data_IF_420932714394
#
_entry.id   IF_420932714394
#
_cell.length_a   1.000
_cell.length_b   1.000
_cell.length_c   1.000
_cell.angle_alpha   90.00
_cell.angle_beta   90.00
_cell.angle_gamma   90.00
#
_symmetry.space_group_name_H-M   'P 1'
#
loop_
_entity.id
_entity.type
_entity.pdbx_description
1 polymer ?
#
# COMPACT_ATOMS: atom_id res chain seq x y z
N UNK A 1 13.51 -21.56 3.09
CA UNK A 1 13.59 -20.45 2.46
C UNK A 1 13.55 -20.71 1.21
N UNK A 2 12.62 -21.30 0.09
CA UNK A 2 13.38 -21.34 -1.32
C UNK A 2 13.82 -20.40 -2.05
N UNK A 3 14.69 -19.99 -2.07
CA UNK A 3 15.42 -18.56 -2.48
C UNK A 3 15.56 -18.33 -4.22
N UNK A 4 14.71 -19.18 -4.94
CA UNK A 4 14.84 -19.38 -6.20
C UNK A 4 12.77 -18.89 -6.62
N UNK A 5 11.90 -19.53 -5.33
CA UNK A 5 10.96 -19.36 -5.77
C UNK A 5 10.64 -17.68 -4.94
N UNK A 6 11.53 -17.20 -4.19
CA UNK A 6 11.17 -16.14 -3.30
C UNK A 6 11.76 -15.01 -4.70
N UNK A 7 12.82 -14.88 -5.50
CA UNK A 7 13.01 -14.29 -6.65
C UNK A 7 12.12 -14.08 -7.97
N UNK A 8 11.44 -15.42 -7.68
CA UNK A 8 9.97 -15.71 -8.97
C UNK A 8 9.06 -15.13 -8.43
N UNK A 9 8.66 -14.90 -6.99
CA UNK A 9 8.04 -14.23 -6.32
C UNK A 9 8.11 -12.87 -7.09
N UNK A 10 8.81 -12.31 -6.16
CA UNK A 10 9.42 -10.91 -6.10
C UNK A 10 9.37 -10.45 -8.22
N UNK A 11 9.58 -11.47 -8.99
CA UNK A 11 10.03 -10.81 -10.55
C UNK A 11 7.94 -10.70 -11.03
N UNK A 12 7.41 -12.01 -10.59
CA UNK A 12 5.75 -11.30 -10.83
C UNK A 12 5.09 -10.40 -10.15
N UNK A 13 5.83 -9.78 -8.92
CA UNK A 13 5.22 -8.64 -8.21
C UNK A 13 5.89 -7.13 -9.37
N UNK A 14 6.90 -7.48 -9.45
CA UNK A 14 7.67 -6.49 -10.37
C UNK A 14 6.78 -6.37 -12.40
N UNK A 15 6.91 -7.70 -12.56
CA UNK A 15 5.89 -7.35 -13.73
C UNK A 15 4.72 -6.83 -14.42
N UNK A 16 3.62 -7.83 -12.65
CA UNK A 16 2.82 -7.15 -11.93
C UNK A 16 2.58 -5.07 -12.17
N UNK A 17 3.50 -4.92 -11.95
CA UNK A 17 4.07 -3.13 -11.72
C UNK A 17 3.96 -2.67 -13.41
N UNK A 18 5.44 -3.20 -13.81
CA UNK A 18 6.33 -2.30 -15.29
C UNK A 18 5.79 -3.25 -16.75
N UNK A 19 5.45 -4.90 -16.33
CA UNK A 19 5.31 -5.28 -17.72
C UNK A 19 4.13 -5.71 -18.20
N UNK A 20 4.42 -5.78 -19.61
CA UNK A 20 3.07 -6.14 -20.64
C UNK A 20 3.62 -7.62 -21.27
N UNK A 21 2.20 -8.34 -22.00
CA UNK A 21 2.79 -9.13 -22.77
C UNK A 21 1.85 -8.83 -24.23
N UNK A 22 2.04 -9.50 -25.23
CA UNK A 22 1.01 -8.91 -26.15
C UNK A 22 1.62 -9.85 -27.22
N UNK A 23 0.49 -9.21 -28.42
CA UNK A 23 1.07 -9.94 -29.71
C UNK A 23 1.64 -8.53 -31.01
N UNK A 24 2.32 -8.92 -31.80
CA UNK A 24 2.87 -8.11 -33.02
C UNK A 24 3.09 -8.79 -34.28
N UNK A 25 2.84 -8.07 -35.52
CA UNK A 25 3.23 -8.49 -36.67
C UNK A 25 4.68 -9.06 -36.79
N UNK A 26 5.13 -9.03 -35.53
CA UNK A 26 6.25 -10.42 -35.67
C UNK A 26 6.45 -11.73 -34.56
N UNK A 27 5.52 -11.30 -33.91
CA UNK A 27 4.52 -12.90 -33.03
C UNK A 27 4.58 -12.27 -31.87
N UNK A 28 4.28 -13.13 -30.50
CA UNK A 28 4.32 -13.48 -29.62
C UNK A 28 5.78 -12.76 -28.62
N UNK A 29 4.92 -11.62 -27.50
CA UNK A 29 6.02 -11.09 -26.85
C UNK A 29 5.81 -10.91 -25.49
N UNK A 30 6.94 -10.89 -24.47
CA UNK A 30 6.49 -10.10 -23.46
C UNK A 30 8.15 -8.90 -22.65
N UNK A 31 7.33 -8.20 -22.17
CA UNK A 31 8.65 -6.87 -21.99
C UNK A 31 8.68 -5.93 -20.58
N UNK A 32 9.37 -5.59 -19.88
CA UNK A 32 9.68 -4.83 -19.22
C UNK A 32 10.57 -3.51 -19.32
N UNK A 33 10.10 -2.41 -19.49
CA UNK A 33 10.99 -1.46 -19.74
C UNK A 33 11.34 -0.58 -18.49
N UNK A 34 12.95 0.37 -18.32
CA UNK A 34 12.98 0.89 -17.21
C UNK A 34 14.08 1.60 -17.63
N UNK A 35 14.00 3.23 -16.87
CA UNK A 35 14.65 4.33 -17.36
C UNK A 35 16.03 4.02 -16.36
N UNK A 36 17.05 4.37 -16.54
CA UNK A 36 18.18 4.70 -15.52
C UNK A 36 19.36 5.47 -16.20
N UNK A 37 20.02 6.54 -15.53
CA UNK A 37 21.13 7.10 -16.10
C UNK A 37 22.30 6.62 -16.02
N UNK A 38 22.16 5.59 -15.19
CA UNK A 38 23.48 5.06 -14.64
C UNK A 38 23.75 3.84 -15.25
N UNK A 39 22.60 3.59 -15.92
CA UNK A 39 23.33 1.72 -17.13
C UNK A 39 22.25 0.58 -16.65
N UNK A 40 22.31 -0.39 -17.32
CA UNK A 40 21.29 -1.06 -17.56
C UNK A 40 20.80 -1.61 -15.61
N UNK A 41 19.27 -1.10 -15.61
CA UNK A 41 19.13 -0.99 -13.76
C UNK A 41 18.99 -2.50 -13.29
N UNK A 42 18.99 -2.27 -12.16
CA UNK A 42 19.28 -3.73 -11.44
C UNK A 42 18.16 -4.69 -11.36
N UNK A 43 16.95 -3.83 -11.15
CA UNK A 43 15.69 -4.79 -11.42
C UNK A 43 15.54 -5.20 -12.59
N UNK A 44 15.93 -5.13 -13.87
CA UNK A 44 16.21 -6.04 -14.76
C UNK A 44 16.80 -6.92 -15.47
N UNK A 45 18.33 -6.78 -14.44
CA UNK A 45 19.41 -7.98 -13.96
C UNK A 45 18.75 -8.96 -13.87
N UNK A 46 18.04 -8.56 -12.35
CA UNK A 46 17.46 -9.55 -11.36
C UNK A 46 16.33 -10.23 -11.74
N UNK A 47 15.31 -9.47 -12.48
CA UNK A 47 14.36 -10.17 -13.41
C UNK A 47 14.95 -11.48 -14.29
N UNK A 48 15.70 -10.94 -15.26
CA UNK A 48 16.22 -11.64 -16.36
C UNK A 48 16.67 -12.97 -15.55
N UNK A 49 17.49 -12.75 -14.12
CA UNK A 49 18.58 -13.99 -13.81
C UNK A 49 16.77 -14.78 -12.96
N UNK A 50 15.64 -14.47 -12.04
CA UNK A 50 15.23 -15.06 -12.11
C UNK A 50 13.82 -16.08 -12.87
N UNK A 51 13.65 -15.66 -13.80
CA UNK A 51 12.89 -16.23 -14.88
C UNK A 51 13.68 -16.75 -15.82
N UNK A 52 15.15 -16.45 -16.00
CA UNK A 52 15.74 -18.00 -16.90
C UNK A 52 16.02 -17.34 -18.14
N UNK A 53 15.27 -16.51 -18.38
CA UNK A 53 14.43 -16.18 -20.27
C UNK A 53 15.01 -14.72 -20.38
N UNK A 54 14.92 -14.57 -21.49
CA UNK A 54 14.69 -13.05 -22.34
C UNK A 54 16.12 -12.17 -22.00
N UNK A 55 16.14 -11.42 -23.27
CA UNK A 55 17.33 -10.86 -23.63
C UNK A 55 17.20 -9.05 -23.25
N UNK A 56 18.20 -8.38 -22.09
CA UNK A 56 18.02 -6.91 -22.07
C UNK A 56 18.61 -6.29 -23.58
N UNK A 57 18.19 -4.98 -23.33
CA UNK A 57 18.26 -4.12 -25.03
C UNK A 57 18.46 -3.00 -24.52
N UNK A 58 18.72 -1.93 -25.10
CA UNK A 58 19.27 -0.59 -24.92
C UNK A 58 20.14 -0.24 -24.79
N UNK A 59 20.60 1.09 -24.17
CA UNK A 59 19.47 1.65 -24.19
C UNK A 59 19.05 2.36 -25.36
N UNK A 60 17.95 2.86 -25.71
CA UNK A 60 17.29 3.63 -26.46
C UNK A 60 17.53 5.36 -25.85
N UNK A 61 18.40 5.88 -27.02
CA UNK A 61 18.17 7.72 -26.43
C UNK A 61 17.56 8.46 -26.55
N UNK A 62 16.62 8.87 -26.34
CA UNK A 62 15.54 10.14 -26.97
C UNK A 62 16.10 11.07 -26.25
N UNK A 63 16.38 12.51 -26.56
CA UNK A 63 16.26 13.85 -26.21
C UNK A 63 15.51 14.06 -25.43
N UNK A 64 16.04 14.70 -24.26
CA UNK A 64 15.36 15.07 -22.67
C UNK A 64 14.49 14.17 -21.84
N UNK A 65 14.86 12.57 -22.42
CA UNK A 65 14.77 11.58 -21.54
C UNK A 65 15.90 10.69 -21.13
N UNK A 66 15.46 9.95 -19.94
CA UNK A 66 16.60 9.19 -19.76
C UNK A 66 16.84 7.94 -20.15
N UNK A 67 18.04 7.17 -20.40
CA UNK A 67 18.13 6.18 -21.10
C UNK A 67 16.96 5.47 -20.88
N UNK A 68 16.57 4.60 -21.38
CA UNK A 68 15.49 3.49 -21.76
C UNK A 68 15.95 2.16 -22.11
N UNK A 69 16.00 1.01 -20.95
CA UNK A 69 16.59 -0.44 -21.09
C UNK A 69 14.79 -0.97 -20.94
N UNK A 70 14.89 -2.25 -21.77
CA UNK A 70 14.23 -3.03 -21.48
C UNK A 70 14.55 -4.56 -21.39
N UNK A 71 13.74 -5.12 -20.54
CA UNK A 71 13.62 -6.71 -20.73
C UNK A 71 12.84 -7.43 -22.10
N UNK A 72 12.91 -8.45 -22.68
CA UNK A 72 12.13 -8.94 -23.71
C UNK A 72 12.40 -10.55 -23.94
N UNK A 73 11.38 -10.90 -24.05
CA UNK A 73 11.07 -12.14 -24.95
C UNK A 73 10.29 -12.40 -26.27
N UNK A 74 10.15 -13.05 -27.51
CA UNK A 74 9.74 -12.62 -28.40
C UNK A 74 9.65 -13.90 -28.68
N UNK A 75 10.27 -15.37 -28.22
CA UNK A 75 9.58 -16.35 -29.09
C UNK A 75 8.46 -17.36 -28.15
N UNK A 76 7.81 -17.91 -28.46
CA UNK A 76 6.69 -18.85 -28.03
C UNK A 76 7.26 -19.49 -27.16
N UNK A 77 7.77 -20.21 -26.75
CA UNK A 77 8.94 -21.02 -25.99
C UNK A 77 9.33 -20.07 -24.90
N UNK A 78 9.88 -19.27 -24.75
CA UNK A 78 10.11 -18.13 -23.99
C UNK A 78 9.35 -17.15 -23.45
N UNK A 79 8.65 -16.52 -24.14
CA UNK A 79 7.02 -16.51 -23.20
C UNK A 79 6.45 -17.45 -22.59
N UNK A 80 6.41 -18.97 -23.27
CA UNK A 80 6.01 -19.62 -21.85
C UNK A 80 6.56 -20.10 -20.98
N UNK A 81 7.82 -20.08 -21.17
CA UNK A 81 8.97 -19.79 -20.20
C UNK A 81 8.46 -18.98 -18.70
N UNK A 82 8.79 -17.81 -19.37
CA UNK A 82 8.68 -16.75 -18.43
C UNK A 82 7.46 -16.74 -18.17
N UNK A 83 6.54 -17.51 -18.16
CA UNK A 83 4.73 -16.96 -17.81
C UNK A 83 4.48 -18.64 -16.82
N UNK A 84 5.60 -19.72 -17.00
CA UNK A 84 5.34 -20.35 -16.01
C UNK A 84 6.17 -20.32 -14.90
N UNK A 85 7.22 -19.76 -15.27
CA UNK A 85 8.06 -19.15 -13.71
C UNK A 85 7.34 -18.53 -12.61
N UNK A 86 6.25 -17.27 -13.38
CA UNK A 86 5.74 -16.41 -12.43
C UNK A 86 4.49 -15.98 -12.37
N UNK A 87 3.67 -17.02 -13.09
CA UNK A 87 2.27 -17.68 -12.65
C UNK A 87 2.04 -17.94 -11.06
N UNK A 88 2.23 -18.48 -10.32
CA UNK A 88 1.90 -18.66 -9.52
C UNK A 88 1.68 -17.22 -8.51
N UNK A 89 2.40 -16.20 -8.72
CA UNK A 89 2.09 -15.13 -7.73
C UNK A 89 1.27 -13.88 -8.35
N UNK A 90 1.41 -14.19 -9.95
CA UNK A 90 1.18 -13.42 -10.82
C UNK A 90 -0.34 -12.89 -10.78
N UNK A 91 -0.62 -11.33 -10.46
CA UNK A 91 -1.98 -11.05 -10.74
C UNK A 91 -2.88 -11.18 -12.23
N UNK A 92 -4.27 -11.23 -11.62
CA UNK A 92 -5.26 -11.59 -13.30
C UNK A 92 -4.86 -10.81 -14.24
N UNK A 93 -4.96 -9.64 -14.63
CA UNK A 93 -4.56 -8.70 -15.33
C UNK A 93 -3.62 -9.44 -16.52
N UNK A 94 -2.57 -9.25 -15.33
CA UNK A 94 -1.02 -9.88 -16.36
C UNK A 94 -1.35 -11.30 -17.17
N UNK A 95 -1.75 -12.27 -15.56
CA UNK A 95 -2.21 -13.81 -15.95
C UNK A 95 -3.01 -13.66 -17.85
N UNK A 96 -4.12 -12.81 -17.65
CA UNK A 96 -4.70 -12.69 -18.78
C UNK A 96 -3.80 -11.95 -20.20
N UNK A 97 -3.38 -11.32 -19.93
CA UNK A 97 -2.30 -10.70 -20.76
C UNK A 97 -1.33 -11.74 -21.58
N UNK A 98 -1.03 -12.61 -20.95
CA UNK A 98 0.21 -13.94 -21.21
C UNK A 98 -1.06 -14.98 -21.72
N UNK A 99 -2.33 -15.60 -21.47
CA UNK A 99 -2.85 -16.54 -21.77
C UNK A 99 -3.39 -16.20 -23.11
N UNK A 100 -3.84 -14.73 -23.47
CA UNK A 100 -4.61 -14.68 -24.60
C UNK A 100 -2.98 -14.41 -25.63
N UNK A 101 -2.20 -14.08 -25.12
CA UNK A 101 -1.08 -13.78 -25.48
C UNK A 101 -0.18 -15.29 -26.74
N UNK A 102 -0.54 -16.04 -25.65
CA UNK A 102 0.13 -17.52 -25.84
C UNK A 102 -1.36 -18.59 -26.37
N UNK A 103 -2.33 -17.66 -26.94
CA UNK A 103 -3.63 -18.78 -26.88
C UNK A 103 -3.85 -19.86 -26.16
N UNK A 104 -3.63 -19.47 -24.85
CA UNK A 104 -3.65 -20.88 -23.79
C UNK A 104 -4.93 -20.34 -22.74
N UNK A 105 -5.15 -21.45 -21.95
CA UNK A 105 -5.66 -21.64 -20.83
C UNK A 105 -4.16 -21.52 -19.67
N UNK A 106 -3.86 -20.45 -19.02
CA UNK A 106 -2.61 -20.24 -18.28
C UNK A 106 -2.47 -20.90 -17.06
N UNK A 107 -1.98 -21.23 -16.19
CA UNK A 107 -1.54 -22.13 -15.22
C UNK A 107 -2.04 -21.02 -14.09
N UNK A 108 -3.08 -22.01 -13.13
CA UNK A 108 -3.96 -21.11 -11.60
C UNK A 108 -2.72 -20.64 -11.48
N UNK A 109 -3.57 -19.20 -10.74
CA UNK A 109 -2.97 -18.62 -9.53
C UNK A 109 -2.58 -19.63 -8.38
N UNK A 110 -1.51 -19.83 -7.78
CA UNK A 110 -1.56 -20.15 -6.27
C UNK A 110 -1.57 -19.26 -5.22
N UNK A 111 -1.93 -17.90 -5.55
CA UNK A 111 -1.99 -16.63 -4.35
C UNK A 111 -2.54 -16.87 -3.32
N UNK A 112 -3.49 -18.06 -3.26
CA UNK A 112 -3.96 -18.32 -1.49
C UNK A 112 -3.39 -19.35 -0.73
N UNK A 113 -2.33 -20.10 -1.68
CA UNK A 113 -1.83 -20.80 -0.90
C UNK A 113 -0.61 -20.66 -0.28
N UNK A 114 0.28 -19.89 -1.53
CA UNK A 114 1.88 -19.42 -1.13
C UNK A 114 2.14 -18.87 0.04
N UNK A 115 2.62 -19.13 0.91
CA UNK A 115 3.47 -18.58 2.37
C UNK A 115 3.91 -16.62 2.07
N UNK A 116 3.58 -16.35 3.08
CA UNK A 116 3.55 -15.02 3.54
C UNK A 116 4.85 -14.14 3.01
N UNK A 117 6.03 -14.94 3.50
CA UNK A 117 7.72 -14.44 2.53
C UNK A 117 7.83 -14.33 0.98
N UNK A 118 6.87 -15.31 0.19
CA UNK A 118 6.59 -15.02 -1.35
C UNK A 118 5.74 -14.50 -1.11
N UNK A 119 4.52 -13.85 -0.79
CA UNK A 119 3.63 -12.78 -1.03
C UNK A 119 4.45 -11.62 -0.29
N UNK A 120 4.88 -11.48 0.66
CA UNK A 120 6.09 -10.20 0.43
C UNK A 120 6.72 -10.06 -0.17
N UNK A 121 7.69 -10.94 -0.66
CA UNK A 121 8.43 -11.07 -1.77
C UNK A 121 7.69 -10.01 -3.52
N UNK A 122 6.65 -10.70 -3.61
CA UNK A 122 5.60 -10.31 -4.51
C UNK A 122 5.64 -8.58 -4.28
N UNK A 123 5.14 -8.07 -2.89
CA UNK A 123 5.22 -6.67 -2.40
C UNK A 123 5.88 -5.98 -3.16
N UNK A 124 7.18 -6.86 -2.13
CA UNK A 124 8.10 -5.73 -2.75
C UNK A 124 8.68 -5.43 -4.42
N UNK A 125 8.72 -6.63 -5.33
CA UNK A 125 8.39 -6.47 -6.78
C UNK A 125 7.38 -5.52 -7.12
N UNK A 126 6.30 -5.62 -6.69
CA UNK A 126 5.28 -4.54 -7.09
C UNK A 126 5.80 -3.07 -6.46
N UNK A 127 6.03 -2.97 -5.29
CA UNK A 127 6.97 -1.79 -5.25
C UNK A 127 7.88 -1.17 -6.22
N UNK A 128 9.17 -2.04 -5.91
CA UNK A 128 9.95 -1.76 -6.62
C UNK A 128 9.63 -1.08 -8.67
N UNK A 129 8.74 -1.28 -8.79
CA UNK A 129 8.35 -1.29 -10.10
C UNK A 129 7.50 0.40 -9.65
N UNK A 130 6.26 0.56 -9.10
CA UNK A 130 5.34 1.29 -8.96
C UNK A 130 5.62 2.14 -7.74
N UNK A 131 6.34 2.01 -6.76
CA UNK A 131 6.51 2.27 -5.15
C UNK A 131 6.96 3.48 -5.61
N UNK A 132 6.68 4.22 -4.61
CA UNK A 132 6.99 5.39 -4.00
C UNK A 132 7.28 5.43 -2.83
N UNK A 133 8.31 5.83 -1.88
CA UNK A 133 8.48 6.57 -0.35
C UNK A 133 9.28 7.96 -0.57
N UNK A 134 8.46 8.31 0.10
CA UNK A 134 9.03 9.62 0.27
C UNK A 134 7.88 10.90 1.36
N UNK A 135 8.48 12.31 0.93
CA UNK A 135 8.27 13.15 1.98
C UNK A 135 7.05 14.24 1.11
N UNK A 136 5.78 14.30 1.74
CA UNK A 136 4.97 15.35 1.66
C UNK A 136 5.08 16.63 2.84
N UNK A 137 4.18 17.56 2.41
CA UNK A 137 4.19 18.56 3.33
C UNK A 137 3.45 18.42 4.56
N UNK A 138 3.42 18.35 5.40
CA UNK A 138 2.70 18.85 6.49
C UNK A 138 1.22 19.75 6.60
N UNK A 139 0.30 19.14 6.48
CA UNK A 139 -0.83 20.07 6.21
C UNK A 139 -0.95 21.44 6.56
N UNK A 140 -0.55 21.58 8.00
CA UNK A 140 -0.84 22.41 8.97
C UNK A 140 0.76 23.22 9.67
N UNK A 141 1.65 22.27 9.21
CA UNK A 141 2.82 22.96 10.04
C UNK A 141 3.94 23.26 8.95
N UNK A 142 4.04 24.49 8.25
CA UNK A 142 5.11 24.57 7.40
C UNK A 142 6.28 24.88 7.77
N UNK A 143 6.88 23.85 6.45
CA UNK A 143 8.47 23.42 6.94
C UNK A 143 8.28 22.09 7.28
N UNK A 144 7.34 21.59 8.00
CA UNK A 144 7.05 19.93 8.23
C UNK A 144 6.52 19.06 7.34
N UNK A 145 7.72 17.80 6.96
CA UNK A 145 7.83 16.74 6.40
C UNK A 145 6.29 15.83 7.16
N UNK A 146 6.22 14.63 6.22
CA UNK A 146 5.26 13.75 6.89
C UNK A 146 5.65 12.65 5.69
N UNK A 147 5.96 11.45 6.42
CA UNK A 147 6.29 10.35 5.34
C UNK A 147 5.15 9.83 4.77
N UNK A 148 4.93 9.61 3.40
CA UNK A 148 4.28 8.76 2.60
C UNK A 148 4.69 7.96 2.03
N UNK A 149 4.21 6.50 1.70
CA UNK A 149 4.32 5.36 0.77
C UNK A 149 2.72 5.30 0.19
N UNK A 150 3.48 5.07 -1.57
CA UNK A 150 2.27 5.08 -2.51
C UNK A 150 2.66 4.04 -3.38
N UNK A 151 1.46 3.21 -4.28
CA UNK A 151 1.95 2.63 -5.27
C UNK A 151 0.68 3.28 -6.60
N UNK A 152 0.93 3.20 -7.28
CA UNK A 152 -0.40 3.66 -8.36
C UNK A 152 -1.10 2.67 -9.50
N UNK A 153 -1.77 1.84 -10.11
CA UNK A 153 -2.12 1.17 -10.60
C UNK A 153 -3.45 1.70 -11.55
N UNK A 154 -3.03 1.71 -12.99
CA UNK A 154 -4.44 1.97 -13.69
C UNK A 154 -5.60 0.65 -13.93
N UNK A 155 -7.07 1.22 -13.65
CA UNK A 155 -8.15 0.17 -14.36
C UNK A 155 -9.28 0.77 -14.19
N UNK A 156 -10.50 0.70 -15.34
CA UNK A 156 -10.76 0.76 -15.64
C UNK A 156 -12.57 0.69 -14.82
N UNK A 157 -12.53 -0.48 -14.37
CA UNK A 157 -13.58 -1.03 -13.52
C UNK A 157 -13.74 -0.62 -12.38
N UNK A 158 -12.20 -0.98 -11.92
CA UNK A 158 -12.37 -1.15 -10.07
C UNK A 158 -11.26 -0.91 -9.72
N UNK A 159 -10.99 -0.98 -8.69
CA UNK A 159 -9.71 -1.23 -8.19
C UNK A 159 -8.55 -1.97 -8.38
N UNK A 160 -7.64 -2.39 -8.84
CA UNK A 160 -6.73 -3.18 -9.52
C UNK A 160 -6.56 -4.42 -8.03
N UNK A 161 -6.54 -5.18 -8.48
CA UNK A 161 -6.08 -6.41 -7.58
C UNK A 161 -5.36 -6.21 -6.98
N UNK A 162 -4.23 -6.38 -7.68
CA UNK A 162 -2.80 -5.84 -6.84
C UNK A 162 -2.36 -5.17 -5.87
N UNK A 163 -3.57 -3.99 -6.05
CA UNK A 163 -3.66 -2.67 -5.03
C UNK A 163 -4.36 -3.64 -3.85
N UNK A 164 -5.41 -4.31 -3.87
CA UNK A 164 -5.86 -5.21 -2.47
C UNK A 164 -4.81 -6.07 -2.37
N UNK A 165 -3.89 -6.79 -3.21
CA UNK A 165 -3.47 -7.75 -2.46
C UNK A 165 -2.08 -7.10 -1.52
N UNK A 166 -1.81 -5.72 -2.40
CA UNK A 166 -0.72 -5.29 -1.53
C UNK A 166 -1.06 -4.97 -0.29
N UNK A 167 -2.05 -4.00 -0.29
CA UNK A 167 -2.92 -3.58 1.20
C UNK A 167 -2.72 -4.93 2.06
N UNK A 168 -3.18 -6.06 1.68
CA UNK A 168 -3.66 -7.33 2.59
C UNK A 168 -2.26 -7.58 2.78
N UNK A 169 -1.47 -7.50 1.95
CA UNK A 169 0.19 -8.28 2.83
C UNK A 169 1.13 -7.50 3.79
N UNK A 170 1.01 -5.90 3.51
CA UNK A 170 1.11 -5.01 4.08
C UNK A 170 0.45 -4.41 5.40
N UNK A 171 -1.00 -5.09 5.80
CA UNK A 171 -1.60 -4.85 6.83
C UNK A 171 -2.16 -3.56 6.97
N UNK A 172 -1.72 -2.73 6.23
CA UNK A 172 -2.23 -0.92 6.32
C UNK A 172 -2.49 -0.48 4.78
N UNK A 173 -2.82 1.01 4.77
CA UNK A 173 -2.91 1.83 3.85
C UNK A 173 -4.30 1.83 3.25
N UNK A 174 -4.66 2.71 2.28
CA UNK A 174 -6.03 3.01 2.21
C UNK A 174 -5.60 3.00 -0.05
N UNK A 175 -6.91 2.52 -0.33
CA UNK A 175 -6.99 2.44 -1.81
C UNK A 175 -7.96 3.55 -1.84
N UNK A 176 -7.09 5.14 -2.57
CA UNK A 176 -8.01 5.79 -3.41
C UNK A 176 -8.18 5.80 -4.74
N UNK A 177 -9.32 6.49 -5.18
CA UNK A 177 -9.81 6.45 -6.19
C UNK A 177 -11.01 5.76 -6.76
N UNK A 178 -11.52 5.83 -8.34
CA UNK A 178 -10.58 6.06 -9.26
C UNK A 178 -10.37 7.92 -9.72
N UNK A 179 -9.09 8.16 -9.49
CA UNK A 179 -8.69 9.66 -10.01
C UNK A 179 -8.80 9.77 -11.57
N UNK A 180 -9.54 10.08 -12.05
CA UNK A 180 -10.05 10.40 -13.53
C UNK A 180 -9.58 11.70 -14.27
N UNK A 181 -8.93 11.16 -15.60
CA UNK A 181 -7.76 12.48 -16.23
C UNK A 181 -8.61 12.43 -17.72
N UNK A 182 -7.49 12.79 -18.60
CA UNK A 182 -7.26 12.59 -20.30
C UNK A 182 -7.13 10.67 -20.42
N UNK A 183 -6.73 10.32 -19.29
CA UNK A 183 -6.19 8.94 -19.17
C UNK A 183 -7.05 8.04 -18.85
N UNK A 184 -6.69 6.47 -18.27
CA UNK A 184 -7.63 5.96 -18.01
C UNK A 184 -7.35 6.53 -16.37
N UNK A 185 -8.25 5.54 -16.18
CA UNK A 185 -8.86 6.06 -14.19
C UNK A 185 -7.60 5.41 -13.25
N UNK A 186 -6.86 6.07 -12.69
CA UNK A 186 -6.06 5.92 -11.89
C UNK A 186 -6.49 5.09 -10.29
N UNK A 187 -5.91 4.34 -9.76
CA UNK A 187 -6.16 3.58 -8.33
C UNK A 187 -5.00 4.02 -7.51
N UNK A 188 -4.71 4.42 -6.39
CA UNK A 188 -3.53 4.37 -5.48
C UNK A 188 -4.07 4.31 -4.56
N UNK A 189 -2.74 3.37 -3.84
CA UNK A 189 -2.81 2.35 -2.60
C UNK A 189 -1.70 3.53 -1.89
N UNK A 190 -1.87 3.66 -0.43
CA UNK A 190 -1.40 5.13 0.21
C UNK A 190 -1.12 4.86 1.49
N UNK A 191 0.09 5.01 2.36
CA UNK A 191 -0.16 5.38 3.36
C UNK A 191 0.27 6.40 4.22
N UNK A 192 0.24 6.92 5.11
CA UNK A 192 0.35 7.80 5.84
C UNK A 192 0.54 7.87 7.45
N UNK A 193 0.12 6.65 8.22
CA UNK A 193 0.81 6.64 9.27
C UNK A 193 2.33 5.93 9.57
N UNK A 194 2.82 6.81 10.33
CA UNK A 194 4.69 6.84 10.22
C UNK A 194 5.09 5.56 11.07
N UNK A 195 4.59 4.87 11.53
CA UNK A 195 4.67 3.73 12.34
C UNK A 195 4.29 2.25 11.26
N UNK A 196 3.07 2.77 10.48
CA UNK A 196 2.55 1.74 9.22
C UNK A 196 3.87 1.68 8.18
N UNK A 197 4.30 2.71 7.72
CA UNK A 197 5.21 2.96 6.81
C UNK A 197 6.63 2.62 7.29
N UNK A 198 7.18 2.62 8.18
CA UNK A 198 8.26 1.89 8.80
C UNK A 198 8.08 0.39 8.81
N UNK A 199 6.77 -0.07 9.37
CA UNK A 199 6.79 -1.19 9.45
C UNK A 199 6.55 -2.36 7.87
N UNK A 200 5.88 -1.71 6.87
CA UNK A 200 6.01 -1.74 5.20
C UNK A 200 7.54 -1.71 5.27
N UNK A 201 8.49 -0.70 5.35
CA UNK A 201 9.55 -0.43 5.12
C UNK A 201 10.26 -1.57 5.28
N UNK A 202 10.51 -1.91 6.44
CA UNK A 202 10.99 -2.77 7.12
C UNK A 202 10.24 -4.89 6.74
N UNK A 203 9.34 -4.66 6.23
CA UNK A 203 8.84 -5.74 5.95
C UNK A 203 9.23 -6.03 4.14
N UNK A 204 9.92 -5.55 3.43
CA UNK A 204 9.96 -5.11 1.81
C UNK A 204 11.30 -5.05 1.91
N UNK A 205 11.54 -4.73 3.12
CA UNK A 205 13.55 -4.22 2.66
C UNK A 205 14.26 -5.56 2.67
N UNK A 206 14.41 -6.74 3.22
CA UNK A 206 14.81 -7.88 2.32
C UNK A 206 14.83 -7.84 1.18
N UNK A 207 13.55 -7.94 0.46
CA UNK A 207 13.67 -8.13 -0.85
C UNK A 207 13.57 -6.96 -2.15
N UNK A 208 13.37 -6.17 -1.58
CA UNK A 208 13.32 -4.30 -2.45
C UNK A 208 14.73 -4.29 -2.97
N UNK A 209 15.10 -4.00 -4.04
CA UNK A 209 16.70 -3.62 -4.40
C UNK A 209 16.82 -2.15 -3.45
N UNK A 210 18.62 -1.93 -3.78
CA UNK A 210 19.01 -0.51 -3.68
C UNK A 210 18.52 0.36 -3.43
N UNK A 211 18.00 0.43 -4.80
CA UNK A 211 17.71 2.28 -4.98
C UNK A 211 16.61 2.19 -4.20
N UNK A 212 14.99 2.02 -3.90
CA UNK A 212 14.19 2.19 -3.24
C UNK A 212 14.35 1.78 -2.28
N UNK A 213 15.45 0.79 -1.28
CA UNK A 213 15.73 1.07 0.35
C UNK A 213 16.58 2.48 0.58
N UNK A 214 17.37 2.82 -0.26
CA UNK A 214 17.93 4.10 -0.16
C UNK A 214 17.58 5.76 -0.40
N UNK A 215 16.32 5.29 -0.98
CA UNK A 215 15.02 6.75 -1.35
C UNK A 215 14.18 6.31 0.08
N UNK A 216 14.31 5.35 0.66
CA UNK A 216 13.33 5.04 1.97
C UNK A 216 13.80 5.47 3.37
N UNK A 217 14.76 4.78 3.20
CA UNK A 217 16.19 5.22 4.00
C UNK A 217 15.98 7.19 4.09
N UNK A 218 16.57 7.36 3.17
CA UNK A 218 16.55 8.93 3.15
C UNK A 218 15.31 9.65 3.67
N UNK A 219 14.29 9.10 3.04
CA UNK A 219 12.60 10.00 4.04
C UNK A 219 12.82 9.76 5.22
N UNK A 220 12.75 8.87 5.36
CA UNK A 220 12.53 8.59 7.34
C UNK A 220 13.71 8.89 7.88
N UNK A 221 15.10 9.05 7.83
CA UNK A 221 16.12 9.97 8.04
C UNK A 221 15.52 11.93 8.29
N UNK A 222 15.29 12.17 7.34
CA UNK A 222 14.72 13.63 7.12
C UNK A 222 13.62 13.57 8.31
N UNK A 223 12.61 12.69 8.98
CA UNK A 223 11.28 12.81 9.30
C UNK A 223 12.40 12.64 11.04
N UNK A 224 13.30 11.79 10.69
CA UNK A 224 13.73 11.69 12.40
C UNK A 224 14.48 12.83 12.67
N UNK A 225 15.09 13.64 12.08
CA UNK A 225 15.82 14.76 12.59
C UNK A 225 14.78 15.79 12.85
N UNK A 226 13.91 15.79 12.34
CA UNK A 226 12.43 16.89 12.64
C UNK A 226 12.30 16.63 14.14
N UNK A 227 12.28 18.48 14.95
CA UNK A 227 12.00 18.33 16.06
C UNK A 227 10.36 17.66 16.16
N UNK A 228 10.23 16.60 17.32
CA UNK A 228 8.80 16.19 17.50
C UNK A 228 8.04 17.34 18.12
N UNK A 229 6.60 17.50 16.97
CA UNK A 229 5.51 18.21 17.42
C UNK A 229 5.12 17.90 19.06
N UNK A 230 4.81 19.25 19.29
CA UNK A 230 4.50 19.14 21.01
C UNK A 230 2.84 18.79 20.33
N UNK A 231 2.24 17.72 21.62
CA UNK A 231 0.62 17.17 21.79
C UNK A 231 -0.37 18.45 21.49
N UNK A 232 -1.03 18.54 20.98
CA UNK A 232 -1.96 19.93 21.14
C UNK A 232 -0.88 21.85 20.94
N UNK A 233 -1.88 22.57 21.13
CA UNK A 233 -1.49 23.88 21.12
C UNK A 233 -0.77 24.02 22.79
N UNK A 234 0.48 24.79 22.99
CA UNK A 234 1.00 24.87 24.18
C UNK A 234 0.16 25.19 24.97
N UNK A 235 -0.36 26.72 24.63
CA UNK A 235 -1.75 27.66 25.26
C UNK A 235 -3.13 27.40 25.47
N UNK A 236 -3.12 25.66 24.90
CA UNK A 236 -4.74 24.91 25.76
C UNK A 236 -4.85 23.79 26.01
N UNK A 237 -3.35 23.33 26.27
CA UNK A 237 -2.99 22.04 27.24
C UNK A 237 -3.07 21.13 25.80
N UNK A 238 -3.05 19.51 26.36
CA UNK A 238 -2.50 18.42 26.02
C UNK A 238 -4.48 17.89 25.08
N UNK A 239 -5.25 18.75 25.55
CA UNK A 239 -6.34 18.11 25.72
C UNK A 239 -7.34 19.17 24.11
N UNK A 240 -8.21 18.77 23.40
CA UNK A 240 -9.08 19.30 22.34
C UNK A 240 -9.96 20.53 23.60
N UNK A 241 -9.11 21.70 24.30
CA UNK A 241 -10.28 22.35 24.48
C UNK A 241 -10.95 23.40 23.95
N UNK A 242 -10.20 23.59 22.58
CA UNK A 242 -11.03 24.46 21.83
C UNK A 242 -10.89 24.35 20.59
N UNK A 243 -11.53 24.43 19.88
CA UNK A 243 -11.94 24.30 18.50
C UNK A 243 -10.21 25.13 17.28
N UNK A 244 -10.41 24.81 15.98
CA UNK A 244 -9.26 25.23 14.97
C UNK A 244 -9.97 27.16 14.86
N UNK A 245 -10.58 27.31 15.49
CA UNK A 245 -11.17 28.67 15.15
C UNK A 245 -10.91 29.16 16.62
N UNK A 246 -10.48 28.27 17.93
CA UNK A 246 -10.27 28.89 18.97
C UNK A 246 -11.40 29.27 20.07
N UNK A 247 -12.36 28.45 19.94
CA UNK A 247 -13.76 28.73 20.68
C UNK A 247 -13.34 27.31 21.34
N UNK A 248 -14.05 27.32 22.62
CA UNK A 248 -13.48 26.57 23.76
C UNK A 248 -14.61 25.69 23.77
N UNK A 249 -14.36 23.58 23.72
CA UNK A 249 -15.38 22.98 23.11
C UNK A 249 -16.55 22.67 24.73
N UNK A 250 -16.24 23.53 25.63
CA UNK A 250 -17.59 23.33 26.50
C UNK A 250 -18.32 24.24 26.19
N UNK A 251 -18.29 25.37 25.67
CA UNK A 251 -19.22 26.83 24.97
C UNK A 251 -19.58 25.94 23.99
N UNK A 252 -19.07 25.22 23.01
CA UNK A 252 -19.44 24.52 21.86
C UNK A 252 -20.67 23.92 22.43
N UNK A 253 -22.15 24.14 22.45
CA UNK A 253 -23.20 23.69 22.02
C UNK A 253 -23.00 22.57 21.04
N UNK A 254 -23.13 21.26 21.60
CA UNK A 254 -23.76 20.03 21.20
C UNK A 254 -24.73 20.53 20.19
N UNK A 255 -24.42 21.34 18.82
CA UNK A 255 -25.18 21.67 17.98
C UNK A 255 -26.08 20.11 17.69
N UNK A 256 -27.63 19.76 17.80
CA UNK A 256 -28.50 18.70 17.39
C UNK A 256 -27.98 18.59 15.87
N UNK A 257 -27.21 17.37 15.68
CA UNK A 257 -26.46 17.21 14.54
C UNK A 257 -28.28 17.44 13.62
N UNK A 258 -27.51 18.55 12.54
CA UNK A 258 -28.91 18.40 11.75
C UNK A 258 -28.24 17.73 10.27
N UNK A 259 -28.76 16.63 9.98
CA UNK A 259 -28.77 16.10 8.46
C UNK A 259 -28.55 16.82 7.41
N UNK A 260 -27.82 17.07 6.70
CA UNK A 260 -27.71 17.90 5.19
C UNK A 260 -28.62 17.12 4.46
N UNK A 261 -29.62 18.41 3.83
CA UNK A 261 -30.56 17.89 2.94
C UNK A 261 -31.72 17.05 3.48
N UNK A 262 -32.82 17.46 3.14
CA UNK A 262 -34.17 16.63 3.35
C UNK A 262 -34.28 15.46 1.81
N UNK A 263 -34.55 14.14 2.12
CA UNK A 263 -34.26 13.37 1.04
C UNK A 263 -32.80 12.44 0.99
N UNK A 264 -33.45 11.42 1.36
CA UNK A 264 -32.24 10.21 0.88
C UNK A 264 -32.08 9.22 2.24
N UNK A 265 -32.92 8.22 2.55
CA UNK A 265 -32.63 7.07 3.45
C UNK A 265 -32.63 6.68 4.67
N UNK A 266 -33.30 7.08 5.74
CA UNK A 266 -33.75 6.44 7.21
C UNK A 266 -32.88 5.03 7.78
N UNK A 267 -31.42 5.15 7.94
CA UNK A 267 -30.77 4.03 8.58
C UNK A 267 -31.19 3.82 10.14
N UNK A 268 -31.35 2.84 10.97
CA UNK A 268 -31.83 2.25 12.31
C UNK A 268 -31.34 3.49 13.39
N UNK A 269 -31.77 3.72 13.88
CA UNK A 269 -31.51 4.24 15.39
C UNK A 269 -30.48 3.38 16.42
N UNK A 270 -28.83 4.25 16.19
CA UNK A 270 -28.02 3.42 17.70
C UNK A 270 -29.01 3.55 19.04
N UNK A 271 -28.85 2.39 19.41
CA UNK A 271 -29.64 2.66 20.92
C UNK A 271 -27.77 3.06 21.45
N UNK A 272 -28.60 3.74 22.57
CA UNK A 272 -27.56 4.31 23.06
C UNK A 272 -27.09 3.32 24.49
N UNK A 273 -25.69 2.97 23.98
CA UNK A 273 -24.99 2.54 25.35
C UNK A 273 -24.78 3.14 26.86
N UNK A 274 -25.10 3.06 28.09
CA UNK A 274 -24.90 3.92 29.10
C UNK A 274 -23.53 4.18 29.45
N UNK A 275 -22.93 4.90 30.06
CA UNK A 275 -21.85 4.98 30.48
C UNK A 275 -22.17 5.24 32.20
N UNK A 276 -21.13 4.13 32.88
CA UNK A 276 -21.43 4.08 33.83
C UNK A 276 -19.72 4.32 34.41
N UNK A 277 -19.66 4.90 34.78
CA UNK A 277 -18.21 5.49 35.96
C UNK A 277 -18.84 6.22 36.78
N UNK A 278 -19.64 5.87 37.77
CA UNK A 278 -19.23 6.79 39.21
C UNK A 278 -19.63 5.97 40.58
N UNK A 279 -18.02 5.98 41.21
CA UNK A 279 -17.91 5.40 42.62
C UNK A 279 -18.70 5.92 43.44
N UNK A 280 -19.93 5.41 44.52
CA UNK A 280 -19.90 6.16 46.02
C UNK A 280 -19.93 4.80 46.68
N UNK A 281 -18.94 4.58 48.01
CA UNK A 281 -19.90 3.68 48.48
C UNK A 281 -20.75 3.82 48.97
N UNK A 282 -22.00 2.56 50.13
CA UNK A 282 -22.66 2.94 50.65
C UNK A 282 -21.77 2.62 52.60
N UNK A 283 -22.40 3.69 53.22
CA UNK A 283 -21.78 3.14 54.80
C UNK A 283 -23.16 3.05 55.27
N UNK A 284 -23.59 2.22 56.45
CA UNK A 284 -24.74 2.66 57.41
C UNK A 284 -25.88 2.49 57.19
N UNK A 285 -26.79 1.67 57.39
CA UNK A 285 -28.15 1.34 57.68
C UNK A 285 -28.63 0.73 59.04
N UNK A 286 -27.94 2.18 60.32
CA UNK A 286 -28.30 1.11 61.60
C UNK A 286 -29.96 0.65 62.05
N UNK A 287 -29.91 -0.59 61.85
CA UNK A 287 -31.27 -1.65 61.96
C UNK A 287 -31.45 -2.20 63.37
N UNK A 288 -32.19 -1.08 64.54
CA UNK A 288 -32.40 -1.92 65.64
C UNK A 288 -33.21 -2.87 66.30
N UNK A 289 -32.74 -4.20 66.47
CA UNK A 289 -33.81 -5.53 66.91
C UNK A 289 -33.34 -6.00 68.04
N UNK A 290 -34.39 -6.21 69.23
CA UNK A 290 -34.33 -6.05 70.59
C UNK A 290 -33.58 -7.26 70.96
N UNK A 291 -33.11 -8.15 72.13
CA UNK A 291 -32.48 -8.51 72.79
C UNK A 291 -33.90 -9.79 73.60
N UNK A 292 -33.73 -10.85 73.36
CA UNK A 292 -34.13 -11.70 74.72
C UNK A 292 -33.03 -11.97 75.34
N UNK A 293 -32.78 -12.07 76.45
CA UNK A 293 -31.97 -12.72 77.63
C UNK A 293 -32.53 -13.82 77.61
N UNK A 294 -31.51 -14.55 78.40
CA UNK A 294 -31.35 -15.60 79.83
C UNK A 294 -30.81 -17.07 79.36
N UNK A 295 -29.71 -17.26 79.94
CA UNK A 295 -29.37 -18.73 80.33
C UNK A 295 -29.04 -20.18 79.67
#
# INVERSE_FOLDING_TARGET
MDIGRIERAWSAGFFDGEGWAGTSGRGVFAQINQADPDGVPEVLLRFQRAVGVGRLGGPVLEEGKEPLYRWVVSSRADVMSAFEAIAPWLGEVKRNDFAETLGISGPASEWESVALDERTAWAAGLFDGEGWTGLEKHRSHKGRSVLAMAVTQASELAAPEVLVRLRDVLGGGHIYGPYRGARLPVYRWKQHVEGSIRASVVALSPYLNSRKRIQADNAIAVVDRQPKLGRGNPTWGAYKTHCVNGHEYATARIRPYRARKAGGHTAPQFKAMPSVLARTSPSAARRKRKNPLWR
#
